data_IF_439717599872
#
_entry.id   IF_439717599872
#
_cell.length_a   1.000
_cell.length_b   1.000
_cell.length_c   1.000
_cell.angle_alpha   90.00
_cell.angle_beta   90.00
_cell.angle_gamma   90.00
#
_symmetry.space_group_name_H-M   'P 1'
#
loop_
_entity.id
_entity.type
_entity.pdbx_description
1 polymer ?
#
# COMPACT_ATOMS: atom_id res chain seq x y z
N UNK A 1 9.53 -12.38 16.42
CA UNK A 1 10.57 -11.72 15.12
C UNK A 1 11.28 -10.56 15.97
N UNK A 2 12.37 -10.54 15.64
CA UNK A 2 13.25 -9.21 15.51
C UNK A 2 12.74 -8.03 15.24
N UNK A 3 12.06 -7.32 15.18
CA UNK A 3 11.43 -5.89 15.06
C UNK A 3 12.46 -5.13 14.22
N UNK A 4 13.81 -4.98 15.30
CA UNK A 4 14.75 -3.97 14.44
C UNK A 4 15.27 -4.38 13.21
N UNK A 5 15.57 -5.50 13.24
CA UNK A 5 15.78 -6.38 11.64
C UNK A 5 14.64 -6.04 10.92
N UNK A 6 13.20 -6.28 11.28
CA UNK A 6 12.37 -6.05 9.78
C UNK A 6 12.07 -4.79 9.75
N UNK A 7 11.86 -3.66 10.66
CA UNK A 7 11.88 -1.98 10.21
C UNK A 7 13.18 -1.69 9.41
N UNK A 8 14.57 -2.54 9.88
CA UNK A 8 15.67 -1.89 8.86
C UNK A 8 15.69 -2.53 7.59
N UNK A 9 15.17 -3.81 6.89
CA UNK A 9 14.88 -3.90 6.17
C UNK A 9 13.89 -3.55 5.21
N UNK A 10 12.63 -3.45 5.91
CA UNK A 10 11.36 -2.75 4.84
C UNK A 10 11.77 -1.51 4.80
N UNK A 11 12.12 -0.17 5.73
CA UNK A 11 12.82 0.97 5.28
C UNK A 11 13.72 1.10 4.17
N UNK A 12 14.39 -0.24 4.26
CA UNK A 12 15.32 -0.45 2.35
C UNK A 12 14.21 -0.09 1.24
N UNK A 13 13.65 -0.91 1.25
CA UNK A 13 12.26 -2.01 0.57
C UNK A 13 11.07 -2.50 1.21
N UNK A 14 10.71 -2.40 1.18
CA UNK A 14 9.55 -0.84 -0.10
C UNK A 14 9.75 0.29 0.19
N UNK A 15 9.59 0.51 1.07
CA UNK A 15 9.60 2.13 1.37
C UNK A 15 10.74 3.03 1.11
N UNK A 16 11.52 2.63 0.15
CA UNK A 16 12.71 3.51 -0.39
C UNK A 16 13.20 4.18 0.90
N UNK A 17 13.95 4.07 1.77
CA UNK A 17 14.77 4.65 2.46
C UNK A 17 14.62 5.35 3.60
N UNK A 18 12.92 5.60 3.59
CA UNK A 18 12.15 6.42 4.81
C UNK A 18 11.06 5.41 5.86
N UNK A 19 10.81 5.62 6.57
CA UNK A 19 9.67 4.89 7.41
C UNK A 19 9.01 6.50 8.06
N UNK A 20 7.83 6.62 8.26
CA UNK A 20 7.39 7.66 8.74
C UNK A 20 6.46 7.14 10.29
N UNK A 21 6.26 7.75 11.46
CA UNK A 21 5.59 7.05 12.78
C UNK A 21 4.43 6.56 11.96
N UNK A 22 3.60 6.96 11.08
CA UNK A 22 2.39 6.49 10.86
C UNK A 22 2.39 5.21 10.47
N UNK A 23 3.31 4.54 9.42
CA UNK A 23 3.93 3.98 8.62
C UNK A 23 4.09 2.30 9.63
N UNK A 24 5.42 3.12 10.83
CA UNK A 24 5.74 2.39 11.92
C UNK A 24 4.66 1.54 12.50
N UNK A 25 3.40 2.59 13.21
CA UNK A 25 2.44 2.19 13.54
C UNK A 25 1.33 1.18 13.25
N UNK A 26 0.97 1.20 11.55
CA UNK A 26 0.47 0.78 10.76
C UNK A 26 1.37 -0.87 10.75
N UNK A 27 2.33 -0.84 10.47
CA UNK A 27 2.99 -2.45 10.88
C UNK A 27 3.34 -3.32 11.77
N UNK A 28 3.26 -2.30 12.74
CA UNK A 28 3.05 -2.62 13.94
C UNK A 28 1.52 -3.12 14.50
N UNK A 29 0.75 -2.30 14.26
CA UNK A 29 -0.75 -3.36 14.18
C UNK A 29 -1.20 -4.37 13.80
N UNK A 30 -0.16 -4.84 12.38
CA UNK A 30 -0.41 -5.96 11.79
C UNK A 30 0.53 -6.90 11.90
N UNK A 31 1.89 -6.46 12.54
CA UNK A 31 2.47 -7.78 12.90
C UNK A 31 2.23 -8.33 14.31
N UNK A 32 1.70 -6.88 15.60
CA UNK A 32 1.15 -7.33 16.91
C UNK A 32 -0.36 -8.55 16.81
N UNK A 33 -1.00 -8.08 15.65
CA UNK A 33 -2.01 -9.01 15.02
C UNK A 33 -1.95 -10.07 14.82
N UNK A 34 -0.86 -10.53 13.90
CA UNK A 34 -0.54 -11.80 13.58
C UNK A 34 0.29 -12.58 15.03
N UNK A 35 1.03 -11.93 16.05
CA UNK A 35 1.59 -12.27 16.40
C UNK A 35 0.69 -13.52 17.79
N UNK A 36 -0.53 -12.27 17.72
CA UNK A 36 -1.72 -12.74 18.33
C UNK A 36 -2.49 -14.12 18.05
N UNK A 37 -2.35 -14.11 16.29
CA UNK A 37 -3.34 -14.96 15.73
C UNK A 37 -2.94 -16.66 15.80
N UNK A 38 -1.71 -16.42 16.43
CA UNK A 38 -1.31 -17.85 16.04
C UNK A 38 -0.96 -18.32 14.61
N UNK A 39 -1.07 -17.95 13.68
CA UNK A 39 -0.80 -18.10 12.40
C UNK A 39 0.64 -18.18 12.04
N UNK A 40 1.17 -19.35 11.27
CA UNK A 40 2.50 -19.80 11.04
C UNK A 40 3.11 -19.75 9.53
N UNK A 41 2.33 -20.04 9.01
CA UNK A 41 2.78 -19.60 7.24
C UNK A 41 3.60 -18.05 7.49
N UNK A 42 4.58 -17.71 6.97
CA UNK A 42 5.06 -16.46 6.99
C UNK A 42 5.07 -15.65 5.90
N UNK A 43 4.71 -16.83 4.36
CA UNK A 43 4.14 -16.30 3.16
C UNK A 43 2.55 -15.42 3.53
N UNK A 44 1.62 -16.13 4.19
CA UNK A 44 0.89 -15.22 4.41
C UNK A 44 0.64 -13.71 5.23
N UNK A 45 1.20 -14.06 6.40
CA UNK A 45 1.52 -12.96 6.71
C UNK A 45 2.92 -11.49 5.70
N UNK A 46 3.44 -12.00 4.76
CA UNK A 46 4.13 -11.12 3.76
C UNK A 46 3.23 -10.48 2.55
N UNK A 47 2.07 -11.29 2.55
CA UNK A 47 1.04 -11.07 1.66
C UNK A 47 0.16 -9.86 1.91
N UNK A 48 -0.27 -10.52 3.40
CA UNK A 48 -0.96 -9.14 4.47
C UNK A 48 -0.21 -7.82 4.44
N UNK A 49 0.63 -8.02 4.37
CA UNK A 49 1.43 -6.51 4.52
C UNK A 49 1.85 -6.12 3.67
N UNK A 50 2.36 -6.64 2.23
CA UNK A 50 2.03 -6.60 0.86
C UNK A 50 1.06 -5.47 -0.16
N UNK A 51 0.00 -6.09 0.49
CA UNK A 51 -1.47 -5.43 0.08
C UNK A 51 -1.94 -4.00 0.52
N UNK A 52 -1.97 -4.13 2.02
CA UNK A 52 -2.32 -2.64 2.24
C UNK A 52 -1.04 -1.33 1.85
N UNK A 53 0.08 -2.18 1.61
CA UNK A 53 1.27 -0.83 1.06
C UNK A 53 0.47 -0.95 -0.15
N UNK A 54 0.13 -1.73 -1.11
CA UNK A 54 -0.32 -1.57 -2.68
C UNK A 54 -1.65 -0.88 -2.20
N UNK A 55 -2.48 -1.14 -1.65
CA UNK A 55 -4.02 -0.14 -1.86
C UNK A 55 -4.07 1.29 -1.19
N UNK A 56 -3.06 1.51 0.18
CA UNK A 56 -2.96 2.77 0.77
C UNK A 56 -1.89 3.58 0.15
N UNK A 57 -0.85 2.95 -0.91
CA UNK A 57 -0.75 3.80 -1.59
C UNK A 57 0.89 4.00 -0.38
N UNK A 58 1.36 3.10 -0.29
CA UNK A 58 2.13 2.94 0.71
C UNK A 58 2.13 3.54 2.19
N UNK A 59 0.78 3.98 2.80
CA UNK A 59 0.79 5.00 3.78
C UNK A 59 0.65 4.14 4.54
N UNK A 60 0.12 2.59 5.04
CA UNK A 60 0.01 1.39 6.27
C UNK A 60 -0.76 1.96 7.11
N UNK A 61 -2.01 2.76 6.90
CA UNK A 61 -3.01 3.57 7.38
C UNK A 61 -4.48 2.93 6.82
N UNK A 62 -5.18 2.86 7.57
CA UNK A 62 -6.63 2.94 6.70
C UNK A 62 -6.94 4.16 6.29
N UNK A 63 -7.62 4.07 5.05
CA UNK A 63 -7.34 5.48 3.91
C UNK A 63 -9.53 5.34 3.87
N UNK A 64 -9.76 6.46 3.25
CA UNK A 64 -11.66 6.48 2.72
C UNK A 64 -11.18 6.73 0.79
N UNK A 65 -11.74 6.57 0.55
CA UNK A 65 -12.20 7.63 -0.82
C UNK A 65 -13.08 8.49 -0.90
N UNK A 66 -11.77 9.62 -0.94
CA UNK A 66 -13.23 10.99 -1.39
C UNK A 66 -13.91 11.32 -2.45
N UNK A 67 -13.80 9.99 -3.52
CA UNK A 67 -14.02 10.68 -4.82
C UNK A 67 -14.40 12.27 -4.82
N UNK A 68 -13.31 13.23 -4.86
CA UNK A 68 -13.63 14.60 -5.20
C UNK A 68 -12.27 15.02 -6.37
N UNK A 69 -12.46 14.53 -7.65
CA UNK A 69 -12.10 14.79 -8.76
C UNK A 69 -12.51 16.62 -9.24
N UNK A 70 -11.07 17.24 -9.45
CA UNK A 70 -11.26 18.37 -10.10
C UNK A 70 -11.70 18.82 -11.78
N UNK A 71 -11.67 17.48 -12.29
CA UNK A 71 -11.80 17.78 -13.90
C UNK A 71 -12.32 16.17 -14.27
N UNK A 72 -13.36 16.76 -14.93
CA UNK A 72 -13.84 15.57 -15.96
C UNK A 72 -13.70 14.68 -16.61
N UNK A 73 -12.15 14.93 -17.18
CA UNK A 73 -11.25 14.62 -17.60
C UNK A 73 -10.72 13.14 -16.70
N UNK A 74 -10.41 13.54 -15.40
CA UNK A 74 -9.66 12.43 -14.32
C UNK A 74 -10.61 11.90 -14.19
N UNK A 75 -12.20 11.73 -13.98
CA UNK A 75 -13.28 10.93 -13.66
C UNK A 75 -13.31 10.44 -15.29
N UNK A 76 -13.49 10.50 -16.09
CA UNK A 76 -13.74 9.75 -17.29
C UNK A 76 -12.80 9.06 -17.42
N UNK A 77 -11.12 9.40 -17.23
CA UNK A 77 -10.01 8.58 -17.05
C UNK A 77 -10.42 7.12 -16.25
N UNK A 78 -11.00 7.60 -15.00
CA UNK A 78 -11.16 6.13 -14.08
C UNK A 78 -12.33 5.48 -14.30
N UNK A 79 -12.99 5.86 -15.10
CA UNK A 79 -14.41 5.34 -14.97
C UNK A 79 -14.94 5.28 -16.77
N UNK A 80 -14.30 5.10 -17.96
CA UNK A 80 -14.26 5.52 -18.93
C UNK A 80 -15.72 4.20 -19.49
N UNK A 81 -16.14 3.45 -19.11
CA UNK A 81 -17.69 2.90 -19.58
C UNK A 81 -18.51 3.51 -18.75
N UNK A 82 -18.05 4.15 -17.67
CA UNK A 82 -19.80 5.05 -16.70
C UNK A 82 -19.61 6.10 -17.63
N UNK A 83 -18.63 6.85 -18.39
CA UNK A 83 -18.83 8.13 -18.64
C UNK A 83 -18.08 7.95 -19.98
N UNK A 84 -19.37 8.26 -21.19
CA UNK A 84 -19.22 8.25 -22.83
C UNK A 84 -18.02 9.57 -23.06
N UNK A 85 -18.24 10.65 -22.37
CA UNK A 85 -17.24 11.95 -22.48
C UNK A 85 -17.11 12.42 -21.81
N UNK A 86 -16.32 13.16 -21.63
CA UNK A 86 -15.92 13.86 -20.38
C UNK A 86 -17.66 15.04 -20.44
N UNK A 87 -18.35 15.45 -21.13
CA UNK A 87 -19.68 16.47 -20.71
C UNK A 87 -20.64 15.71 -19.75
N UNK A 88 -20.71 14.35 -20.24
CA UNK A 88 -21.06 13.13 -19.21
C UNK A 88 -20.61 12.83 -18.05
N UNK A 89 -19.33 13.34 -17.73
CA UNK A 89 -18.89 13.54 -16.37
C UNK A 89 -18.84 15.16 -15.24
N UNK A 90 -18.82 15.81 -16.05
CA UNK A 90 -18.98 17.39 -15.74
C UNK A 90 -19.75 17.38 -14.77
N UNK A 91 -21.22 16.98 -14.50
CA UNK A 91 -21.93 17.27 -13.23
C UNK A 91 -21.60 16.83 -12.27
N UNK A 92 -20.59 15.64 -12.35
CA UNK A 92 -20.39 15.38 -10.78
C UNK A 92 -18.77 15.31 -10.65
N UNK A 93 -18.11 16.34 -11.25
CA UNK A 93 -16.78 17.33 -10.64
C UNK A 93 -17.42 17.95 -9.34
N UNK A 94 -16.07 18.03 -8.37
CA UNK A 94 -16.33 18.38 -7.19
C UNK A 94 -17.19 17.95 -6.26
N UNK A 95 -18.08 16.87 -6.82
CA UNK A 95 -19.50 16.87 -6.12
C UNK A 95 -19.53 14.83 -5.69
N UNK A 96 -18.78 14.93 -4.76
CA UNK A 96 -18.02 13.14 -4.22
C UNK A 96 -18.99 12.25 -4.30
N UNK A 97 -20.09 12.44 -3.00
CA UNK A 97 -21.21 12.08 -3.41
C UNK A 97 -22.57 11.25 -4.26
N UNK A 98 -22.33 12.85 -5.36
CA UNK A 98 -23.09 12.28 -6.28
C UNK A 98 -22.55 11.27 -6.87
N UNK A 99 -21.14 11.32 -7.32
CA UNK A 99 -19.94 10.66 -8.11
C UNK A 99 -20.30 9.27 -7.27
N UNK A 100 -20.17 9.04 -6.44
CA UNK A 100 -20.39 8.10 -5.63
C UNK A 100 -21.39 7.15 -5.68
N UNK A 101 -22.67 7.64 -5.90
CA UNK A 101 -23.99 7.23 -5.91
C UNK A 101 -24.20 6.93 -7.13
N UNK A 102 -23.72 7.74 -8.42
CA UNK A 102 -23.34 7.25 -9.46
C UNK A 102 -22.79 5.39 -10.02
N UNK A 103 -21.50 5.50 -8.84
CA UNK A 103 -20.52 4.67 -9.76
C UNK A 103 -20.79 3.37 -8.80
N UNK A 104 -21.18 3.52 -7.53
CA UNK A 104 -21.59 2.42 -6.82
C UNK A 104 -23.07 2.26 -6.70
N UNK A 105 -23.76 2.72 -6.76
CA UNK A 105 -25.57 2.64 -6.78
C UNK A 105 -26.08 1.28 -7.15
N UNK A 106 -26.71 0.46 -6.64
CA UNK A 106 -27.32 -0.91 -7.35
C UNK A 106 -26.61 -1.62 -7.36
N UNK A 107 -25.41 -1.56 -6.71
CA UNK A 107 -24.39 -2.99 -6.68
C UNK A 107 -23.90 -3.03 -5.85
N UNK A 108 -22.73 -4.33 -5.43
CA UNK A 108 -22.39 -4.93 -4.39
C UNK A 108 -23.20 -4.32 -2.56
N UNK A 109 -24.85 -5.16 -3.07
CA UNK A 109 -25.78 -4.64 -1.88
C UNK A 109 -26.21 -3.65 -1.83
N UNK A 110 -26.12 -1.94 -2.57
CA UNK A 110 -26.39 -1.01 -1.94
C UNK A 110 -27.72 -0.73 -3.05
N UNK A 111 -28.78 -0.29 -2.34
CA UNK A 111 -29.66 -0.04 -2.45
C UNK A 111 -30.52 0.94 -2.11
N UNK A 112 -30.41 2.03 -1.59
CA UNK A 112 -30.91 2.72 -1.04
C UNK A 112 -30.06 4.13 -2.04
N UNK A 113 -30.75 5.13 -1.86
CA UNK A 113 -30.09 6.35 -3.52
C UNK A 113 -28.46 6.79 -2.59
N UNK A 114 -28.50 6.72 -1.35
CA UNK A 114 -27.24 7.23 -1.04
C UNK A 114 -26.01 5.81 -0.35
N UNK A 115 -26.51 4.71 -0.85
CA UNK A 115 -25.48 3.81 -0.31
C UNK A 115 -24.20 3.44 -1.33
N UNK A 116 -23.96 3.96 -2.44
CA UNK A 116 -22.78 4.27 -3.20
C UNK A 116 -21.80 5.52 -2.65
N UNK A 117 -22.71 6.29 -1.88
CA UNK A 117 -21.21 7.20 -0.69
C UNK A 117 -21.05 6.61 0.50
N UNK A 118 -22.76 6.10 0.89
CA UNK A 118 -22.61 5.48 2.90
C UNK A 118 -21.31 4.50 2.89
N UNK A 119 -21.37 3.80 1.94
CA UNK A 119 -20.46 2.03 1.65
C UNK A 119 -18.90 2.35 0.62
N UNK A 120 -18.87 4.00 0.74
CA UNK A 120 -17.82 3.98 -0.66
C UNK A 120 -16.29 3.02 0.03
N UNK A 121 -15.66 3.08 -0.37
CA UNK A 121 -14.35 2.57 -0.03
C UNK A 121 -13.78 3.32 1.29
N UNK A 122 -13.11 2.12 1.86
CA UNK A 122 -12.64 2.44 3.76
C UNK A 122 -11.87 1.19 3.86
N UNK A 123 -10.64 1.27 4.79
CA UNK A 123 -10.08 0.60 5.49
C UNK A 123 -8.62 0.28 4.42
N UNK A 124 -7.49 -0.75 5.04
CA UNK A 124 -6.51 -1.30 4.71
C UNK A 124 -6.65 -1.66 3.73
N UNK A 125 -7.96 -2.55 3.25
CA UNK A 125 -8.15 -3.29 1.84
C UNK A 125 -9.26 -2.54 0.87
N UNK A 126 -9.92 -1.70 1.28
CA UNK A 126 -10.70 -0.47 0.19
C UNK A 126 -11.41 -1.69 0.37
N UNK A 127 -12.10 -2.02 1.33
CA UNK A 127 -13.34 -2.21 1.37
C UNK A 127 -14.72 -1.55 0.87
N UNK A 128 -15.93 -2.18 -0.11
CA UNK A 128 -16.70 -1.11 -0.80
C UNK A 128 -18.01 -2.20 -0.68
N UNK A 129 -19.06 -0.97 -0.50
CA UNK A 129 -20.55 -1.97 -0.89
C UNK A 129 -21.44 -2.05 0.07
N UNK A 130 -21.93 -2.39 0.58
CA UNK A 130 -23.33 -2.30 1.75
C UNK A 130 -22.50 -4.01 2.09
N UNK A 131 -22.81 -4.57 1.41
CA UNK A 131 -22.62 -6.27 1.38
C UNK A 131 -21.23 -6.41 1.76
N UNK A 132 -20.28 -5.76 1.57
CA UNK A 132 -18.91 -6.18 2.38
C UNK A 132 -18.66 -5.72 3.74
N UNK A 133 -19.59 -4.39 4.15
CA UNK A 133 -19.36 -3.76 5.30
C UNK A 133 -20.24 -4.70 6.29
N UNK A 134 -21.23 -5.53 5.43
CA UNK A 134 -22.18 -6.23 6.40
C UNK A 134 -21.06 -7.91 6.41
N UNK A 135 -20.48 -8.24 5.84
CA UNK A 135 -20.06 -9.41 5.78
C UNK A 135 -18.70 -9.16 6.95
N UNK A 136 -18.40 -7.79 7.66
CA UNK A 136 -17.58 -7.55 8.61
C UNK A 136 -18.40 -6.96 10.09
N UNK A 137 -19.58 -7.22 9.77
CA UNK A 137 -20.48 -6.56 10.43
C UNK A 137 -20.55 -4.82 11.02
N UNK A 138 -20.00 -4.34 9.51
CA UNK A 138 -19.91 -2.65 9.98
C UNK A 138 -21.27 -1.86 9.05
N UNK A 139 -22.24 -2.76 8.73
CA UNK A 139 -23.41 -1.98 7.82
C UNK A 139 -23.82 -0.71 8.39
N UNK A 140 -24.01 -0.77 9.96
CA UNK A 140 -24.60 -0.02 10.82
C UNK A 140 -23.66 1.20 10.82
N UNK A 141 -22.35 0.91 10.98
CA UNK A 141 -20.97 1.53 11.47
C UNK A 141 -20.13 1.65 10.40
N UNK A 142 -20.36 2.03 9.07
CA UNK A 142 -19.38 1.38 7.76
C UNK A 142 -17.77 2.50 8.13
N UNK A 143 -17.70 3.72 9.11
CA UNK A 143 -16.54 4.20 9.44
C UNK A 143 -15.59 3.53 10.11
N UNK A 144 -16.19 2.94 10.84
CA UNK A 144 -15.69 1.50 11.98
C UNK A 144 -14.11 0.94 11.03
N UNK A 145 -14.39 0.86 9.81
CA UNK A 145 -13.26 -0.01 8.84
C UNK A 145 -11.74 1.81 8.72
N UNK A 146 -12.08 2.23 8.90
CA UNK A 146 -10.89 3.29 9.27
C UNK A 146 -10.23 3.27 10.78
N UNK A 147 -10.93 3.22 12.16
CA UNK A 147 -10.21 2.66 13.26
C UNK A 147 -9.28 1.17 12.78
N UNK A 148 -7.80 1.24 12.83
CA UNK A 148 -6.53 0.69 12.43
C UNK A 148 -7.00 -0.70 12.83
N UNK A 149 -7.27 -0.57 14.01
CA UNK A 149 -7.23 -1.89 14.62
C UNK A 149 -8.45 -3.32 14.12
N UNK A 150 -9.82 -2.06 13.84
CA UNK A 150 -10.84 -2.81 13.37
C UNK A 150 -10.08 -3.02 11.71
N UNK A 151 -9.99 -2.17 10.96
CA UNK A 151 -9.43 -2.72 9.77
C UNK A 151 -8.29 -3.89 9.40
N UNK A 152 -7.32 -3.47 10.40
CA UNK A 152 -6.47 -4.93 10.27
C UNK A 152 -7.42 -6.57 10.20
N UNK A 153 -8.01 -5.91 11.55
CA UNK A 153 -8.93 -7.60 11.83
C UNK A 153 -9.66 -8.39 10.25
N UNK A 154 -10.06 -6.57 9.99
CA UNK A 154 -10.71 -7.21 8.07
C UNK A 154 -9.76 -7.85 7.67
N UNK A 155 -9.01 -7.08 7.43
CA UNK A 155 -7.39 -7.50 5.97
C UNK A 155 -7.67 -8.99 6.43
N UNK A 156 -7.00 -9.34 7.84
CA UNK A 156 -6.72 -11.08 7.74
C UNK A 156 -8.27 -11.48 7.72
N UNK A 157 -9.36 -11.29 8.62
CA UNK A 157 -10.48 -12.16 8.67
C UNK A 157 -10.69 -12.34 6.53
N UNK A 158 -11.11 -10.88 6.47
CA UNK A 158 -11.02 -11.28 4.84
C UNK A 158 -10.49 -12.12 3.76
N UNK A 159 -9.06 -11.89 3.95
CA UNK A 159 -8.39 -12.64 3.60
C UNK A 159 -7.94 -14.10 3.83
N UNK A 160 -8.24 -14.80 5.04
CA UNK A 160 -8.04 -15.97 5.62
C UNK A 160 -9.27 -16.80 4.68
N UNK A 161 -10.59 -16.09 5.49
CA UNK A 161 -11.97 -16.68 4.87
C UNK A 161 -11.86 -16.53 3.47
N UNK A 162 -11.84 -15.47 2.90
CA UNK A 162 -11.92 -15.24 1.34
C UNK A 162 -13.29 -14.45 1.22
N UNK A 163 -13.61 -13.18 1.99
CA UNK A 163 -14.21 -12.84 2.04
C UNK A 163 -14.64 -11.77 0.97
N UNK A 164 -13.68 -11.31 0.62
CA UNK A 164 -13.43 -10.53 -0.54
C UNK A 164 -13.95 -10.99 -1.77
N UNK A 165 -13.47 -12.40 -2.51
CA UNK A 165 -13.74 -12.51 -3.28
C UNK A 165 -14.03 -13.83 -3.75
N UNK A 166 -14.64 -14.54 -2.47
CA UNK A 166 -14.17 -15.85 -2.56
C UNK A 166 -12.89 -16.25 -2.88
N UNK A 167 -11.85 -16.02 -2.83
CA UNK A 167 -10.53 -16.76 -2.99
C UNK A 167 -9.75 -15.96 -1.11
N UNK A 168 -8.95 -17.85 -0.99
CA UNK A 168 -8.68 -17.56 0.09
C UNK A 168 -6.57 -17.60 0.07
N UNK A 169 -6.02 -17.16 1.03
CA UNK A 169 -4.37 -17.09 1.48
C UNK A 169 -4.28 -18.80 0.93
N UNK A 170 -4.80 -19.75 1.52
CA UNK A 170 -4.39 -21.09 1.87
C UNK A 170 -4.60 -21.57 0.04
N UNK A 171 -5.15 -21.24 -0.46
CA UNK A 171 -5.05 -21.67 -2.30
C UNK A 171 -4.36 -21.37 -2.56
N UNK A 172 -3.31 -20.18 -2.26
CA UNK A 172 -2.05 -19.65 -3.13
C UNK A 172 -1.18 -20.30 -2.48
N UNK A 173 -0.87 -20.47 -0.79
CA UNK A 173 0.63 -20.77 0.01
C UNK A 173 -0.14 -21.78 0.89
N UNK A 174 0.54 -22.93 0.56
CA UNK A 174 0.47 -23.99 1.24
C UNK A 174 1.45 -24.85 1.17
N UNK A 175 1.19 -26.21 1.30
CA UNK A 175 2.78 -27.46 1.10
C UNK A 175 3.25 -27.17 -0.07
N UNK A 176 2.17 -27.43 -1.48
CA UNK A 176 2.35 -27.76 -3.04
C UNK A 176 2.37 -25.90 -3.93
N UNK A 177 2.11 -25.02 -2.67
CA UNK A 177 1.65 -24.10 -3.74
C UNK A 177 2.41 -22.70 -3.37
N UNK A 178 3.24 -21.63 -3.82
CA UNK A 178 3.44 -20.40 -3.87
C UNK A 178 3.53 -19.51 -4.85
N UNK A 179 1.84 -19.00 -4.70
CA UNK A 179 1.89 -18.03 -5.91
C UNK A 179 1.47 -17.01 -5.26
N UNK A 180 2.78 -16.35 -5.05
CA UNK A 180 2.31 -14.67 -4.72
C UNK A 180 1.68 -13.42 -5.76
N UNK A 181 1.57 -14.32 -7.08
CA UNK A 181 0.96 -13.16 -8.57
C UNK A 181 -0.68 -13.55 -8.33
N UNK A 182 -0.81 -14.85 -8.23
CA UNK A 182 -2.31 -15.52 -8.26
C UNK A 182 -2.89 -15.00 -7.06
N UNK A 183 -2.22 -14.94 -6.03
CA UNK A 183 -2.73 -14.17 -4.35
C UNK A 183 -3.67 -13.18 -4.70
N UNK A 184 -3.35 -12.51 -5.24
CA UNK A 184 -4.05 -11.13 -6.12
C UNK A 184 -5.87 -11.10 -6.11
N UNK A 185 -5.98 -12.25 -6.72
CA UNK A 185 -7.39 -12.70 -6.37
C UNK A 185 -8.17 -12.85 -5.31
N UNK A 186 -7.26 -12.66 -4.05
CA UNK A 186 -7.96 -13.09 -2.55
C UNK A 186 -8.42 -11.83 -2.43
N UNK A 187 -7.80 -9.98 -3.39
CA UNK A 187 -8.21 -8.98 -2.86
C UNK A 187 -8.84 -8.54 -3.74
N UNK A 188 -8.92 -8.99 -5.28
CA UNK A 188 -9.22 -8.46 -6.72
C UNK A 188 -9.01 -9.02 -7.63
N UNK A 189 -9.86 -9.58 -8.56
CA UNK A 189 -9.80 -9.92 -10.09
C UNK A 189 -8.69 -8.91 -11.22
N UNK A 190 -7.72 -8.52 -10.64
CA UNK A 190 -7.10 -8.09 -11.29
C UNK A 190 -5.96 -7.92 -11.49
N UNK A 191 -5.62 -9.61 -11.44
CA UNK A 191 -4.13 -10.14 -11.18
C UNK A 191 -3.47 -10.09 -12.11
N UNK A 192 -3.74 -10.28 -13.65
CA UNK A 192 -2.80 -9.79 -14.84
C UNK A 192 -2.30 -8.49 -14.78
N UNK A 193 -2.88 -7.28 -14.20
CA UNK A 193 -2.57 -5.92 -14.13
C UNK A 193 -1.68 -5.77 -13.17
N UNK A 194 -1.88 -6.23 -12.09
CA UNK A 194 -1.08 -6.20 -10.63
C UNK A 194 -1.13 -7.15 -9.88
N UNK A 195 -1.37 -8.56 -10.26
CA UNK A 195 -0.58 -9.38 -9.40
C UNK A 195 1.03 -9.54 -9.67
N UNK A 196 1.61 -9.35 -10.54
CA UNK A 196 3.09 -9.00 -10.38
C UNK A 196 3.98 -8.21 -9.41
N UNK A 197 2.86 -6.55 -9.96
CA UNK A 197 3.40 -5.75 -8.81
C UNK A 197 3.24 -5.79 -7.26
N UNK A 198 2.48 -6.40 -6.88
CA UNK A 198 1.70 -6.94 -5.49
C UNK A 198 3.22 -8.24 -5.00
N UNK A 199 2.81 -8.70 -5.82
CA UNK A 199 4.04 -10.38 -5.99
C UNK A 199 6.02 -9.49 -5.29
N UNK A 200 6.12 -8.01 -6.42
CA UNK A 200 7.23 -7.67 -5.60
C UNK A 200 7.39 -6.96 -4.19
N UNK A 201 6.49 -6.61 -3.98
CA UNK A 201 6.26 -6.24 -2.47
C UNK A 201 5.89 -7.43 -1.39
N UNK A 202 5.65 -8.51 -1.59
CA UNK A 202 5.48 -9.61 -1.02
C UNK A 202 6.93 -10.18 -1.02
N UNK A 203 7.70 -10.13 -1.72
CA UNK A 203 8.90 -10.60 -1.59
C UNK A 203 9.87 -9.78 -1.08
N UNK A 204 9.47 -8.42 -0.86
CA UNK A 204 10.60 -7.57 -0.26
C UNK A 204 10.01 -7.55 1.83
N UNK A 205 8.97 -7.90 1.82
CA UNK A 205 8.06 -8.28 3.62
C UNK A 205 8.72 -9.91 3.63
N UNK A 206 8.52 -10.67 2.81
CA UNK A 206 9.26 -12.24 2.87
C UNK A 206 10.83 -12.08 3.27
N UNK A 207 11.30 -11.00 2.68
CA UNK A 207 12.89 -10.99 3.02
C UNK A 207 13.31 -10.16 4.77
N UNK A 208 12.20 -9.38 4.30
CA UNK A 208 12.28 -8.81 5.51
C UNK A 208 12.19 -9.95 6.97
N UNK A 209 11.10 -10.28 6.71
CA UNK A 209 10.70 -11.26 7.90
C UNK A 209 11.37 -12.51 8.02
N UNK A 210 12.21 -12.79 7.07
CA UNK A 210 12.85 -14.27 6.80
C UNK A 210 14.57 -13.46 7.41
N UNK A 211 14.83 -12.40 7.79
CA UNK A 211 15.77 -11.94 7.96
C UNK A 211 15.68 -11.43 9.38
N UNK A 212 14.29 -10.97 9.98
CA UNK A 212 13.92 -10.72 11.51
C UNK A 212 13.61 -12.31 12.12
N UNK A 213 13.58 -13.08 11.41
CA UNK A 213 13.25 -14.67 12.19
C UNK A 213 14.38 -15.03 12.36
N UNK A 214 15.29 -15.01 11.75
CA UNK A 214 17.03 -16.01 11.97
C UNK A 214 17.42 -14.56 12.69
N UNK A 215 17.25 -13.47 12.40
CA UNK A 215 17.86 -12.81 13.77
C UNK A 215 17.66 -13.00 15.04
N UNK A 216 16.17 -13.07 15.50
CA UNK A 216 15.81 -13.56 16.77
C UNK A 216 16.46 -14.92 16.84
N UNK A 217 16.20 -15.59 15.97
CA UNK A 217 16.69 -17.38 16.56
C UNK A 217 18.25 -17.47 17.23
N UNK A 218 19.03 -16.64 16.10
CA UNK A 218 20.05 -16.76 16.51
C UNK A 218 20.17 -15.51 17.87
N UNK A 219 19.95 -14.35 18.11
CA UNK A 219 19.91 -13.96 19.11
C UNK A 219 20.83 -12.45 18.69
N UNK A 220 21.31 -12.47 17.48
CA UNK A 220 22.07 -11.36 16.74
C UNK A 220 21.51 -10.53 16.16
N UNK A 221 21.71 -9.06 15.97
CA UNK A 221 21.02 -8.44 15.01
C UNK A 221 22.33 -8.49 13.41
N UNK A 222 21.95 -8.68 12.24
CA UNK A 222 22.78 -8.29 11.69
C UNK A 222 23.67 -7.14 11.38
N UNK A 223 25.03 -7.67 11.19
CA UNK A 223 25.83 -6.23 11.02
C UNK A 223 25.76 -5.14 10.27
N UNK A 224 24.90 -5.43 8.94
CA UNK A 224 24.02 -4.29 8.49
C UNK A 224 23.08 -3.66 8.81
N UNK A 225 22.30 -3.95 9.87
CA UNK A 225 21.42 -3.29 10.72
C UNK A 225 21.99 -2.39 11.49
N UNK A 226 21.47 -1.29 11.65
CA UNK A 226 21.81 -0.19 12.88
C UNK A 226 20.51 0.05 13.41
N UNK A 227 20.50 -0.04 14.60
CA UNK A 227 19.01 0.54 15.58
C UNK A 227 18.63 1.70 14.95
N UNK A 228 18.84 2.45 14.74
CA UNK A 228 18.58 4.01 14.18
C UNK A 228 18.15 3.55 12.72
N UNK A 229 17.84 2.35 12.24
CA UNK A 229 16.72 2.21 10.62
C UNK A 229 16.30 1.54 11.37
N UNK A 230 15.21 1.01 12.44
CA UNK A 230 14.14 0.70 13.03
C UNK A 230 13.07 1.67 13.19
N UNK A 231 14.00 3.31 13.63
CA UNK A 231 13.14 4.71 14.20
C UNK A 231 12.54 5.21 12.76
N UNK A 232 11.12 5.91 13.09
CA UNK A 232 10.98 6.39 11.98
C UNK A 232 11.77 7.96 12.02
N UNK A 233 11.36 8.48 11.25
CA UNK A 233 11.96 9.30 10.16
C UNK A 233 11.06 10.42 9.85
N UNK A 234 10.35 11.45 9.89
CA UNK A 234 9.31 11.77 10.01
C UNK A 234 9.74 13.44 9.43
N UNK A 235 10.84 13.80 9.24
CA UNK A 235 11.80 14.90 8.37
C UNK A 235 11.16 15.25 6.96
N UNK A 236 11.13 16.38 6.42
CA UNK A 236 10.54 16.56 5.17
C UNK A 236 12.54 15.41 4.13
N UNK A 237 12.26 15.31 3.29
CA UNK A 237 12.46 14.52 2.75
C UNK A 237 14.31 14.83 2.20
N UNK A 238 14.72 16.49 2.25
CA UNK A 238 15.70 17.07 1.94
C UNK A 238 16.90 17.42 3.36
N UNK A 239 15.99 17.08 4.75
CA UNK A 239 16.77 16.49 5.87
C UNK A 239 16.55 15.15 6.24
N UNK A 240 16.56 14.53 5.58
CA UNK A 240 16.33 13.21 5.97
C UNK A 240 17.82 12.19 6.16
N UNK A 241 18.36 12.14 7.11
CA UNK A 241 19.39 11.84 6.88
C UNK A 241 19.46 9.86 6.51
N UNK A 242 18.71 9.42 6.77
CA UNK A 242 18.65 7.72 6.65
C UNK A 242 17.88 7.29 5.10
N UNK A 243 17.74 8.72 4.11
CA UNK A 243 17.61 8.54 3.02
C UNK A 243 18.66 9.37 2.14
N UNK A 244 19.58 10.05 2.99
CA UNK A 244 20.62 10.33 2.07
C UNK A 244 21.69 9.32 2.36
N UNK A 245 21.82 8.82 3.40
CA UNK A 245 23.03 7.60 3.58
C UNK A 245 22.41 6.41 2.68
N UNK A 246 21.00 6.47 2.40
CA UNK A 246 20.73 5.03 1.49
C UNK A 246 21.45 5.72 0.17
N UNK A 247 21.24 7.15 -0.47
CA UNK A 247 21.21 7.21 -1.60
C UNK A 247 23.27 7.23 -1.62
N UNK A 248 24.22 8.00 -0.54
CA UNK A 248 25.50 7.89 -1.05
C UNK A 248 25.65 6.35 -0.66
N UNK A 249 25.31 5.59 -0.03
CA UNK A 249 25.39 3.92 0.23
C UNK A 249 26.16 3.32 -1.31
N UNK A 250 24.90 3.47 -1.84
CA UNK A 250 24.96 3.06 -3.31
C UNK A 250 26.34 3.69 -4.46
N UNK A 251 27.07 4.67 -3.80
CA UNK A 251 28.03 4.37 -4.12
C UNK A 251 29.09 3.89 -4.10
N UNK A 252 29.46 3.28 -3.16
CA UNK A 252 30.43 2.43 -2.16
C UNK A 252 30.64 1.35 -2.80
N UNK A 253 30.79 0.60 -3.74
CA UNK A 253 32.08 -0.52 -4.65
C UNK A 253 31.89 -0.16 -5.66
N UNK A 254 32.53 0.73 -6.53
CA UNK A 254 32.40 0.31 -8.06
C UNK A 254 31.26 1.07 -8.90
N UNK A 255 31.82 2.72 -8.79
CA UNK A 255 31.48 3.81 -10.00
C UNK A 255 30.20 3.88 -10.61
N UNK A 256 28.97 4.63 -9.93
CA UNK A 256 27.88 5.32 -10.34
C UNK A 256 27.40 6.20 -9.56
N UNK A 257 27.72 7.54 -8.81
CA UNK A 257 27.26 7.91 -8.32
C UNK A 257 25.72 8.49 -9.02
N UNK A 258 24.71 8.06 -8.15
CA UNK A 258 23.24 8.98 -8.22
C UNK A 258 23.42 10.39 -8.48
N UNK A 259 23.78 10.70 -7.47
CA UNK A 259 24.59 12.15 -6.88
C UNK A 259 25.22 12.87 -8.71
N UNK A 260 25.92 12.45 -8.88
CA UNK A 260 26.31 12.99 -10.27
C UNK A 260 25.63 12.98 -11.81
N UNK A 261 24.68 12.15 -11.71
CA UNK A 261 23.86 11.89 -12.23
C UNK A 261 22.61 13.04 -12.46
N UNK A 262 22.32 13.29 -10.66
CA UNK A 262 21.52 14.25 -11.07
C UNK A 262 21.60 15.20 -10.30
N UNK A 263 23.53 15.80 -10.28
CA UNK A 263 23.51 16.95 -10.03
C UNK A 263 23.52 17.53 -11.48
N UNK A 264 24.26 16.83 -12.71
CA UNK A 264 25.10 17.21 -13.87
C UNK A 264 23.78 17.23 -14.94
N UNK A 265 22.77 17.34 -14.43
CA UNK A 265 21.41 17.14 -15.68
C UNK A 265 21.39 16.22 -16.86
N UNK A 266 21.92 15.04 -16.26
CA UNK A 266 22.14 13.80 -17.19
C UNK A 266 20.86 12.93 -17.19
N UNK A 267 20.18 12.52 -17.97
CA UNK A 267 18.78 12.16 -18.46
C UNK A 267 19.52 10.48 -17.64
N UNK A 268 18.92 10.13 -16.50
CA UNK A 268 18.79 8.87 -15.55
C UNK A 268 18.38 7.24 -16.72
N UNK A 269 18.12 7.32 -17.58
CA UNK A 269 17.63 6.73 -18.53
C UNK A 269 19.17 5.74 -19.53
N UNK A 270 20.37 6.64 -19.03
CA UNK A 270 21.32 6.56 -19.94
C UNK A 270 22.60 5.46 -19.47
N UNK A 271 22.29 4.97 -18.18
CA UNK A 271 23.28 5.12 -16.97
C UNK A 271 23.29 3.58 -16.46
N UNK A 272 22.54 2.11 -16.79
CA UNK A 272 22.00 1.51 -15.94
C UNK A 272 21.72 -0.14 -17.13
N UNK A 273 22.80 -0.47 -16.91
CA UNK A 273 23.01 -1.88 -17.15
C UNK A 273 22.95 -3.10 -16.55
N UNK A 274 22.14 -2.88 -15.69
CA UNK A 274 21.37 -3.33 -14.55
C UNK A 274 20.31 -3.28 -13.93
N UNK A 275 19.42 -4.23 -14.23
CA UNK A 275 17.81 -4.49 -13.44
C UNK A 275 17.82 -4.22 -12.54
N UNK A 276 18.35 -4.37 -11.46
CA UNK A 276 18.15 -4.07 -10.08
C UNK A 276 18.43 -3.02 -9.39
N UNK A 277 19.45 -2.54 -10.10
CA UNK A 277 19.81 -0.77 -9.82
C UNK A 277 18.71 0.09 -10.31
N UNK A 278 17.85 -0.34 -11.91
CA UNK A 278 16.59 0.59 -11.90
C UNK A 278 15.39 0.53 -10.90
N UNK A 279 15.43 -0.90 -10.72
CA UNK A 279 14.52 -1.15 -9.54
C UNK A 279 14.86 -0.14 -8.07
N UNK A 280 15.59 -0.20 -8.03
CA UNK A 280 16.57 0.78 -6.91
C UNK A 280 16.28 2.16 -6.71
N UNK A 281 16.36 2.73 -8.04
CA UNK A 281 16.36 4.00 -8.54
C UNK A 281 14.41 4.59 -8.66
N UNK A 282 14.17 3.49 -9.17
CA UNK A 282 12.31 3.45 -9.22
C UNK A 282 11.60 3.29 -8.04
N UNK A 283 12.38 2.40 -6.91
CA UNK A 283 11.38 2.26 -5.70
C UNK A 283 11.75 3.65 -4.99
N UNK A 284 12.85 4.45 -5.32
CA UNK A 284 12.67 5.82 -4.35
C UNK A 284 11.81 6.69 -4.74
N UNK A 285 11.08 6.11 -6.45
CA UNK A 285 10.20 6.80 -7.46
C UNK A 285 8.69 6.15 -6.96
N UNK A 286 8.65 4.85 -5.89
CA UNK A 286 7.64 4.03 -6.06
C UNK A 286 6.59 5.12 -4.71
N UNK A 287 7.57 5.47 -4.12
CA UNK A 287 6.46 6.32 -3.20
C UNK A 287 6.09 7.12 -3.40
N UNK A 288 6.52 7.92 -4.27
CA UNK A 288 6.16 9.11 -4.87
C UNK A 288 5.49 8.81 -6.13
N UNK A 289 5.19 7.45 -6.64
CA UNK A 289 4.97 6.84 -7.72
C UNK A 289 3.57 6.15 -7.65
N UNK A 290 3.00 5.73 -6.81
CA UNK A 290 1.62 5.57 -6.42
C UNK A 290 1.35 6.38 -5.43
N UNK A 291 2.06 6.64 -4.56
CA UNK A 291 1.36 8.52 -3.79
C UNK A 291 0.84 9.12 -5.16
N UNK A 292 1.72 9.69 -5.96
CA UNK A 292 1.52 10.74 -7.16
C UNK A 292 0.28 9.94 -8.17
N UNK A 293 0.31 8.68 -8.54
CA UNK A 293 -0.17 8.02 -8.94
C UNK A 293 -2.24 8.25 -8.58
N UNK A 294 -2.18 8.05 -6.72
CA UNK A 294 -3.30 7.91 -6.43
C UNK A 294 -4.20 9.95 -6.36
N UNK A 295 -2.90 10.48 -6.56
CA UNK A 295 -3.10 11.85 -6.54
C UNK A 295 -3.28 12.62 -7.50
N UNK A 296 -2.47 12.55 -8.67
CA UNK A 296 -2.65 12.71 -10.08
C UNK A 296 -3.87 12.02 -10.85
N UNK A 297 -3.99 10.61 -10.32
CA UNK A 297 -5.60 10.40 -10.59
C UNK A 297 -6.78 10.50 -9.99
N UNK A 298 -6.50 11.54 -8.86
CA UNK A 298 -7.60 12.00 -7.93
C UNK A 298 -8.04 11.01 -7.44
N UNK A 299 -7.99 10.04 -7.21
CA UNK A 299 -8.31 9.02 -5.97
C UNK A 299 -7.34 9.95 -4.24
N UNK A 300 -6.79 10.55 -4.42
CA UNK A 300 -6.62 10.82 -3.27
C UNK A 300 -6.12 12.47 -2.96
N UNK A 301 -6.59 13.31 -2.34
CA UNK A 301 -6.26 14.36 -2.29
C UNK A 301 -5.81 14.97 -0.66
N UNK A 302 -4.55 15.47 -0.76
CA UNK A 302 -4.25 16.09 0.57
C UNK A 302 -4.84 17.27 1.19
N UNK A 303 -5.18 16.92 1.86
CA UNK A 303 -5.97 18.24 2.72
C UNK A 303 -4.74 18.99 3.63
N UNK A 304 -4.89 19.82 2.93
CA UNK A 304 -3.85 21.11 3.46
C UNK A 304 -4.45 21.71 5.01
N UNK A 305 -4.32 21.59 5.88
CA UNK A 305 -4.65 22.34 6.76
C UNK A 305 -4.40 23.49 6.97
N UNK A 306 -5.04 24.37 6.98
CA UNK A 306 -4.82 26.12 7.13
C UNK A 306 -4.40 26.25 8.11
N UNK A 307 -3.13 26.44 7.91
CA UNK A 307 -2.94 27.13 9.55
C UNK A 307 -3.99 28.47 9.79
N UNK A 308 -4.34 28.35 11.45
CA UNK A 308 -5.24 28.92 11.71
C UNK A 308 -4.16 30.34 12.13
N UNK A 309 -4.65 31.67 11.62
CA UNK A 309 -4.17 32.82 11.77
C UNK A 309 -4.03 33.07 13.30
#
# INVERSE_FOLDING_TARGET
MNRTTFFAYVRKAPFGGRLTTSQVAGLNAILDYWDASKLTDVRWLAYILATPFHETGGKMQPVEENLNYTTAAQIRKTWPVRFRDEAAAKPYVRNPQKLANLVYGGRMGNRAPNDGWTYRGRGLAQQTGRLMYAKFGEEANPELALDLKTSVANMFKGMIEGLYTAHALREYFNDTANDPVGARAVINGDKRTKGALVAGYYKNFLDAINAASEAEKVGLIPADVKVEDAKPDDVPAHKSKSLWAMITGFGGAGGFSLFDAMSNGSTLLGAINNPWALLAVLSLAVGGGVFAWLVMSGRLQILHGKAVS
#
